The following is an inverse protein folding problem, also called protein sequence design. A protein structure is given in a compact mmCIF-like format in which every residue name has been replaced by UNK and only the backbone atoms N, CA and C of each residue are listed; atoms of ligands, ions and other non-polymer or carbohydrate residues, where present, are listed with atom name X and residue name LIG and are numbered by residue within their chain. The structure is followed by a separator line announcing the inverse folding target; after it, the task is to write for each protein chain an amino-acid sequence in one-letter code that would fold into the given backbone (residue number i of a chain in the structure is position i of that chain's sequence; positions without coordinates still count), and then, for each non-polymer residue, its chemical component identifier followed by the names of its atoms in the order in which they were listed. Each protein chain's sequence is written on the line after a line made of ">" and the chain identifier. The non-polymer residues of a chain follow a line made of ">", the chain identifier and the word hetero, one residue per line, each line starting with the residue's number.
data_IF_851390609268
#
_entry.id   IF_851390609268
#
_cell.length_a   1.000
_cell.length_b   1.000
_cell.length_c   1.000
_cell.angle_alpha   90.00
_cell.angle_beta   90.00
_cell.angle_gamma   90.00
#
_symmetry.space_group_name_H-M   'P 1'
#
loop_
_entity.id
_entity.type
_entity.pdbx_description
1 polymer ?
#
# COMPACT_ATOMS: atom_id res chain seq x y z
N UNK A 1 10.54 -14.86 19.41
CA UNK A 1 9.67 -14.60 18.83
C UNK A 1 9.91 -15.12 17.59
N UNK A 2 9.33 -16.42 17.44
CA UNK A 2 9.44 -16.34 15.52
C UNK A 2 8.23 -17.72 14.86
N UNK A 3 7.10 -16.83 15.70
CA UNK A 3 6.16 -16.90 14.67
C UNK A 3 4.93 -16.32 14.76
N UNK A 4 4.42 -15.72 13.63
CA UNK A 4 3.74 -14.87 13.05
C UNK A 4 2.39 -15.09 12.19
N UNK A 5 1.33 -14.44 12.87
CA UNK A 5 -0.66 -14.56 12.31
C UNK A 5 -0.42 -14.11 10.36
N UNK A 6 -1.07 -14.87 10.00
CA UNK A 6 -1.55 -14.63 8.55
C UNK A 6 -2.32 -13.34 8.62
N UNK A 7 -2.45 -12.32 8.33
CA UNK A 7 -3.25 -11.23 7.63
C UNK A 7 -3.11 -10.89 6.65
N UNK A 8 -4.82 -10.66 6.07
CA UNK A 8 -4.27 -10.42 4.21
C UNK A 8 -4.07 -11.40 3.78
N UNK A 9 -4.19 -12.89 4.08
CA UNK A 9 -3.76 -14.33 3.49
C UNK A 9 -2.16 -13.84 3.53
N UNK A 10 -1.20 -13.20 4.03
CA UNK A 10 0.29 -13.02 4.07
C UNK A 10 0.38 -12.88 5.73
N UNK A 11 2.12 -12.82 5.74
CA UNK A 11 3.15 -13.24 7.19
C UNK A 11 3.39 -11.83 7.80
N UNK A 12 3.90 -11.00 7.10
CA UNK A 12 4.08 -9.69 6.60
C UNK A 12 3.94 -9.40 4.96
N UNK A 13 3.58 -7.92 5.02
CA UNK A 13 3.34 -6.93 4.20
C UNK A 13 4.65 -5.98 4.50
N UNK A 14 5.33 -5.90 3.44
CA UNK A 14 6.51 -5.11 3.08
C UNK A 14 6.51 -4.59 1.89
N UNK A 15 6.61 -2.92 2.56
CA UNK A 15 6.72 -1.70 1.38
C UNK A 15 7.90 -1.56 1.22
N UNK A 16 8.50 -0.86 -0.02
CA UNK A 16 9.27 -0.28 0.24
C UNK A 16 9.04 0.89 -1.52
N UNK A 17 9.93 2.08 -0.69
CA UNK A 17 9.64 3.23 -1.28
C UNK A 17 10.92 4.13 -1.14
N UNK A 18 11.17 4.95 -2.28
CA UNK A 18 11.65 6.07 -2.52
C UNK A 18 11.80 7.17 -1.66
N UNK A 19 12.43 7.93 -1.20
CA UNK A 19 12.54 9.28 -0.35
C UNK A 19 11.74 10.28 -0.91
N UNK A 20 11.78 10.35 -2.53
CA UNK A 20 10.79 11.05 -3.49
C UNK A 20 9.32 10.60 -3.78
N UNK A 21 8.93 9.30 -3.07
CA UNK A 21 8.04 8.71 -3.22
C UNK A 21 7.44 8.40 -4.67
N UNK A 22 8.55 8.06 -5.47
CA UNK A 22 8.61 7.96 -6.96
C UNK A 22 8.12 6.59 -7.01
N UNK A 23 9.17 5.78 -6.36
CA UNK A 23 8.69 4.11 -6.52
C UNK A 23 8.30 3.49 -5.45
N UNK A 24 7.63 2.27 -5.35
CA UNK A 24 6.54 2.04 -4.42
C UNK A 24 6.39 0.29 -4.80
N UNK A 25 6.57 -0.69 -4.19
CA UNK A 25 6.76 -1.85 -4.32
C UNK A 25 5.93 -2.45 -2.58
N UNK A 26 5.03 -2.94 -3.20
CA UNK A 26 4.35 -4.13 -1.92
C UNK A 26 4.46 -5.56 -2.24
N UNK A 27 5.41 -6.10 -1.36
CA UNK A 27 5.76 -7.60 -1.56
C UNK A 27 5.59 -8.33 -0.27
N UNK A 28 5.88 -9.60 -0.06
CA UNK A 28 5.22 -10.34 0.72
C UNK A 28 6.34 -11.56 0.75
N UNK A 29 7.22 -10.98 1.87
CA UNK A 29 8.88 -11.87 2.17
C UNK A 29 8.10 -13.57 2.65
N UNK A 30 8.71 -14.61 2.54
CA UNK A 30 8.93 -15.87 2.91
C UNK A 30 9.40 -15.83 4.50
N UNK A 31 8.63 -16.68 5.00
CA UNK A 31 9.10 -16.67 6.87
C UNK A 31 9.85 -18.18 6.57
N UNK A 32 11.32 -18.21 7.34
CA UNK A 32 11.72 -19.01 7.02
C UNK A 32 11.54 -19.92 8.75
N UNK A 33 12.05 -21.20 8.60
CA UNK A 33 12.11 -21.95 10.17
C UNK A 33 12.62 -21.38 11.35
N UNK A 34 13.63 -20.66 11.25
CA UNK A 34 14.34 -19.57 12.68
C UNK A 34 13.74 -18.39 12.87
N UNK A 35 12.43 -18.39 12.06
CA UNK A 35 11.40 -17.12 12.34
C UNK A 35 12.23 -16.02 11.44
N UNK A 36 13.18 -15.88 10.91
CA UNK A 36 13.78 -14.91 10.05
C UNK A 36 12.71 -14.88 8.37
N UNK A 37 12.66 -13.55 7.59
CA UNK A 37 11.55 -13.15 6.35
C UNK A 37 12.93 -13.26 5.50
N UNK A 38 12.54 -13.86 4.42
CA UNK A 38 13.69 -14.12 3.34
C UNK A 38 12.74 -13.22 1.54
N UNK A 39 13.44 -12.20 1.19
CA UNK A 39 12.52 -11.72 -0.03
C UNK A 39 13.35 -11.31 -1.35
N UNK A 40 13.71 -12.18 -2.25
CA UNK A 40 14.10 -11.94 -3.46
C UNK A 40 13.58 -10.81 -4.33
N UNK A 41 14.24 -9.82 -4.38
CA UNK A 41 13.32 -8.30 -5.15
C UNK A 41 14.58 -7.38 -5.52
N UNK A 42 14.65 -7.32 -6.65
CA UNK A 42 15.53 -6.51 -7.52
C UNK A 42 15.43 -4.98 -7.32
N UNK A 43 16.66 -4.46 -6.85
CA UNK A 43 16.27 -2.93 -6.46
C UNK A 43 17.33 -2.12 -7.53
N UNK A 44 17.07 -0.94 -8.19
CA UNK A 44 17.81 -0.18 -8.69
C UNK A 44 18.79 0.37 -7.12
N UNK A 45 20.04 0.82 -7.64
CA UNK A 45 20.81 1.52 -6.55
C UNK A 45 20.25 2.82 -6.40
N UNK A 46 20.51 3.29 -4.83
CA UNK A 46 19.46 4.43 -4.29
C UNK A 46 19.08 4.23 -2.78
N UNK A 47 18.55 5.01 -1.87
CA UNK A 47 18.13 5.09 -0.88
C UNK A 47 16.61 4.49 -1.41
N UNK A 48 15.86 3.82 0.32
CA UNK A 48 14.61 3.10 0.31
C UNK A 48 14.50 3.34 1.66
N UNK A 49 13.29 4.01 2.20
CA UNK A 49 12.35 3.10 3.18
C UNK A 49 11.86 1.97 2.89
N UNK A 50 11.78 0.91 3.79
CA UNK A 50 11.44 -0.05 3.98
C UNK A 50 10.23 0.09 4.94
N UNK A 51 9.14 -0.45 4.84
CA UNK A 51 7.87 -0.42 5.87
C UNK A 51 7.53 -1.92 6.19
N UNK A 52 7.70 -2.54 7.48
CA UNK A 52 7.30 -3.80 7.71
C UNK A 52 6.14 -3.96 8.39
N UNK A 53 4.90 -4.52 7.89
CA UNK A 53 3.67 -4.48 8.74
C UNK A 53 3.44 -6.19 8.84
N UNK A 54 3.33 -6.59 10.21
CA UNK A 54 3.35 -7.79 10.80
C UNK A 54 2.42 -8.33 12.04
N UNK A 55 1.92 -9.22 12.20
CA UNK A 55 1.03 -9.82 13.77
C UNK A 55 1.88 -10.70 13.89
N UNK A 56 2.81 -10.11 15.34
CA UNK A 56 3.13 -11.86 15.95
C UNK A 56 2.42 -12.52 16.89
N UNK A 57 2.27 -13.94 16.84
CA UNK A 57 1.33 -14.27 17.51
C UNK A 57 1.42 -14.45 18.75
N UNK A 58 0.19 -13.83 19.41
CA UNK A 58 0.50 -14.01 20.73
C UNK A 58 0.45 -12.42 21.31
N UNK A 59 0.82 -11.25 20.34
CA UNK A 59 1.35 -10.10 20.42
C UNK A 59 0.09 -8.84 20.02
N UNK A 60 0.81 -7.82 19.55
CA UNK A 60 -0.13 -6.69 19.12
C UNK A 60 0.22 -6.24 17.73
N UNK A 61 -0.48 -5.93 16.65
CA UNK A 61 0.20 -5.53 15.13
C UNK A 61 1.90 -4.47 15.11
N UNK A 62 2.49 -4.65 14.25
CA UNK A 62 3.77 -3.69 14.85
C UNK A 62 3.88 -3.12 13.04
N UNK A 63 4.18 -1.99 13.03
CA UNK A 63 4.77 -1.45 11.85
C UNK A 63 6.06 -1.28 12.22
N UNK A 64 6.93 -1.19 11.09
CA UNK A 64 8.55 -0.99 11.09
C UNK A 64 9.12 -0.62 10.25
N UNK A 65 9.60 0.85 10.67
CA UNK A 65 10.50 1.09 9.23
C UNK A 65 12.00 1.33 9.27
N UNK A 66 12.79 0.92 8.31
CA UNK A 66 14.24 1.29 7.93
C UNK A 66 14.46 1.39 7.07
N UNK A 67 15.58 2.65 6.53
CA UNK A 67 15.89 3.15 6.01
C UNK A 67 16.81 1.94 5.17
N UNK A 68 17.48 1.86 4.20
CA UNK A 68 18.65 1.02 3.63
C UNK A 68 18.68 1.66 2.25
N UNK A 69 20.03 1.43 2.01
CA UNK A 69 20.52 1.61 0.61
C UNK A 69 21.50 0.54 0.34
N UNK A 70 20.87 0.90 -1.33
CA UNK A 70 21.47 -0.16 -2.55
C UNK A 70 22.57 0.60 -3.07
N UNK A 71 24.02 -0.26 -2.95
CA UNK A 71 25.07 0.48 -3.63
C UNK A 71 25.24 0.26 -5.10
N UNK A 72 25.64 1.21 -6.22
CA UNK A 72 25.97 0.81 -7.24
C UNK A 72 25.62 2.26 -7.98
N UNK A 73 25.48 2.20 -8.94
CA UNK A 73 25.37 3.47 -9.98
C UNK A 73 24.12 3.43 -10.15
N UNK A 74 23.70 5.23 -9.71
CA UNK A 74 22.57 5.58 -9.49
C UNK A 74 21.63 5.35 -10.82
N UNK A 75 20.31 4.43 -10.57
CA UNK A 75 19.57 4.61 -12.29
C UNK A 75 17.92 5.24 -11.61
N UNK A 76 17.49 5.47 -12.04
CA UNK A 76 15.75 6.08 -11.85
C UNK A 76 15.36 4.81 -11.38
N UNK A 77 14.41 4.35 -10.56
CA UNK A 77 13.70 3.18 -10.57
C UNK A 77 12.51 3.16 -11.46
N UNK A 78 11.71 1.98 -11.99
CA UNK A 78 10.29 2.00 -12.76
C UNK A 78 9.63 2.70 -12.09
N UNK A 79 8.82 3.78 -12.63
CA UNK A 79 7.75 4.08 -12.17
C UNK A 79 6.77 2.83 -11.71
N UNK A 80 6.10 2.81 -10.54
CA UNK A 80 4.68 2.33 -9.48
C UNK A 80 3.68 2.10 -11.35
N UNK A 81 4.31 1.25 -11.54
CA UNK A 81 3.02 0.33 -12.76
C UNK A 81 1.37 1.06 -12.29
N UNK A 82 1.60 1.70 -13.40
CA UNK A 82 0.01 2.27 -13.39
C UNK A 82 -1.33 1.23 -13.64
N UNK A 83 -2.49 1.97 -13.33
CA UNK A 83 -3.46 1.45 -13.44
C UNK A 83 -4.31 0.94 -14.78
N UNK A 84 -3.00 -0.88 -14.99
CA UNK A 84 -3.53 -1.10 -16.46
C UNK A 84 -5.20 -1.28 -16.54
N UNK A 85 -5.07 -1.11 -17.19
CA UNK A 85 -7.19 -1.28 -18.36
C UNK A 85 -8.16 -0.47 -16.45
N UNK A 86 -7.32 0.10 -16.01
CA UNK A 86 -8.74 0.99 -14.91
C UNK A 86 -8.56 2.29 -14.89
N UNK A 87 -9.41 3.01 -14.81
CA UNK A 87 -9.33 4.54 -14.08
C UNK A 87 -10.52 4.75 -12.97
N UNK A 88 -9.04 5.13 -11.94
CA UNK A 88 -9.34 5.61 -10.79
C UNK A 88 -9.42 6.82 -10.61
N UNK A 89 -10.41 7.30 -9.72
CA UNK A 89 -10.72 8.70 -9.07
C UNK A 89 -10.79 8.80 -7.50
N UNK A 90 -9.90 9.48 -6.99
CA UNK A 90 -10.02 9.31 -5.01
C UNK A 90 -10.90 10.56 -4.95
N UNK A 91 -11.96 10.69 -4.18
CA UNK A 91 -12.20 11.34 -2.92
C UNK A 91 -12.03 11.05 -1.61
N UNK A 92 -11.76 12.65 -1.15
CA UNK A 92 -11.22 12.44 0.27
C UNK A 92 -12.34 13.14 1.39
N UNK A 93 -12.77 12.74 2.36
CA UNK A 93 -13.23 13.31 3.24
C UNK A 93 -12.50 13.08 4.32
N UNK A 94 -13.18 14.07 5.35
CA UNK A 94 -12.60 14.09 6.95
C UNK A 94 -11.03 14.48 7.21
N UNK A 95 -10.19 15.17 6.12
CA UNK A 95 -8.86 14.95 5.96
C UNK A 95 -8.79 16.23 7.12
N UNK A 96 -8.12 15.45 8.43
CA UNK A 96 -7.80 16.16 9.57
C UNK A 96 -6.89 15.03 10.87
N UNK A 97 -5.13 15.96 11.05
CA UNK A 97 -4.33 15.50 12.03
C UNK A 97 -5.40 14.44 13.07
N UNK A 98 -4.50 13.90 13.38
CA UNK A 98 -5.00 12.49 14.79
C UNK A 98 -6.84 11.63 14.28
N UNK A 99 -7.14 12.19 12.83
CA UNK A 99 -8.88 11.54 12.43
C UNK A 99 -8.67 10.84 11.83
N UNK A 100 -9.65 9.45 11.77
CA UNK A 100 -10.04 8.62 10.67
C UNK A 100 -10.51 9.89 9.74
N UNK A 101 -9.79 9.62 8.29
CA UNK A 101 -10.19 10.46 6.94
C UNK A 101 -10.74 9.02 6.13
N UNK A 102 -11.73 9.44 5.59
CA UNK A 102 -12.55 9.13 4.47
C UNK A 102 -12.33 8.59 3.05
N UNK A 103 -11.17 7.60 2.38
CA UNK A 103 -10.73 7.84 0.99
C UNK A 103 -11.71 6.67 0.38
N UNK A 104 -12.10 7.65 -0.95
CA UNK A 104 -13.36 6.84 -1.76
C UNK A 104 -12.42 6.64 -2.91
N UNK A 105 -12.62 5.39 -3.14
CA UNK A 105 -12.22 5.21 -4.63
C UNK A 105 -13.17 4.70 -5.63
N UNK A 106 -13.53 5.28 -7.06
CA UNK A 106 -14.27 4.76 -7.84
C UNK A 106 -13.34 4.32 -9.12
N UNK A 107 -13.70 2.87 -9.40
CA UNK A 107 -12.69 2.23 -10.43
C UNK A 107 -14.05 2.23 -11.47
N UNK A 108 -13.18 2.92 -12.44
CA UNK A 108 -14.08 2.40 -14.24
C UNK A 108 -12.99 1.85 -15.05
N UNK A 109 -13.47 0.72 -16.12
CA UNK A 109 -12.68 0.27 -17.24
C UNK A 109 -12.21 1.46 -18.28
N UNK A 110 -10.95 1.70 -18.10
CA UNK A 110 -10.42 2.54 -18.79
C UNK A 110 -11.50 2.76 -20.09
N UNK A 111 -10.91 1.72 -20.91
CA UNK A 111 -11.46 1.70 -22.46
C UNK A 111 -13.31 2.19 -22.45
N UNK A 112 -13.68 1.55 -21.93
CA UNK A 112 -15.52 1.30 -21.92
C UNK A 112 -16.01 2.58 -20.99
N UNK A 113 -15.46 2.99 -20.20
CA UNK A 113 -16.19 3.52 -19.16
C UNK A 113 -17.01 3.28 -18.32
N UNK A 114 -17.50 2.33 -18.30
CA UNK A 114 -18.10 1.24 -17.32
C UNK A 114 -17.86 1.27 -15.82
N UNK A 115 -18.80 1.47 -15.07
CA UNK A 115 -17.90 0.73 -13.39
C UNK A 115 -17.51 -0.18 -13.61
N UNK A 116 -16.67 -0.62 -13.07
CA UNK A 116 -16.35 -2.05 -12.47
C UNK A 116 -16.97 -2.54 -11.54
N UNK A 117 -17.35 -4.06 -11.80
CA UNK A 117 -17.95 -4.63 -11.12
C UNK A 117 -17.33 -6.04 -10.67
N UNK A 118 -16.39 -6.79 -11.40
CA UNK A 118 -15.82 -7.84 -10.94
C UNK A 118 -14.31 -7.85 -10.62
N UNK A 119 -13.93 -6.91 -10.03
CA UNK A 119 -12.93 -6.42 -8.41
C UNK A 119 -12.84 -8.03 -8.20
N UNK A 120 -11.88 -8.58 -7.78
CA UNK A 120 -11.20 -10.06 -7.29
C UNK A 120 -10.60 -9.27 -6.43
N UNK A 121 -10.89 -10.47 -4.99
CA UNK A 121 -9.83 -10.49 -3.56
C UNK A 121 -8.68 -10.48 -4.13
N UNK A 122 -8.07 -9.55 -3.62
CA UNK A 122 -6.34 -10.01 -3.75
C UNK A 122 -5.90 -9.75 -2.14
N UNK A 123 -4.88 -11.09 -1.54
CA UNK A 123 -4.44 -10.82 -0.58
C UNK A 123 -6.28 -10.71 0.40
N UNK A 124 -7.34 -11.26 0.44
CA UNK A 124 -8.11 -11.45 1.07
C UNK A 124 -9.28 -10.03 1.00
N UNK A 125 -8.97 -9.05 0.67
CA UNK A 125 -9.92 -8.21 -0.15
C UNK A 125 -10.07 -7.55 -1.35
N UNK A 126 -10.62 -6.29 -1.96
CA UNK A 126 -11.18 -6.22 -2.90
C UNK A 126 -10.02 -5.14 -3.50
N UNK A 127 -10.02 -3.87 -2.53
CA UNK A 127 -8.37 -3.45 -2.51
C UNK A 127 -7.23 -3.52 -1.15
N UNK A 128 -6.09 -2.94 -1.66
CA UNK A 128 -4.93 -2.70 -0.51
C UNK A 128 -4.58 -0.97 -0.51
N UNK A 129 -4.50 -0.65 0.51
CA UNK A 129 -3.81 0.86 0.62
C UNK A 129 -2.98 1.10 1.50
N UNK A 130 -1.79 1.57 1.04
CA UNK A 130 -0.70 1.81 1.79
C UNK A 130 -0.65 3.50 1.39
N UNK A 131 -0.10 4.34 2.34
CA UNK A 131 -0.46 5.91 2.46
C UNK A 131 0.76 6.11 3.40
N UNK A 132 1.76 6.76 3.01
CA UNK A 132 2.99 7.18 3.54
C UNK A 132 3.31 8.98 4.19
N UNK A 133 3.06 9.65 4.57
CA UNK A 133 3.94 11.02 5.14
C UNK A 133 5.46 11.39 4.08
N UNK A 134 4.90 12.58 3.20
CA UNK A 134 6.12 12.73 2.53
C UNK A 134 7.85 13.15 2.91
N UNK A 135 7.85 12.83 4.34
CA UNK A 135 8.69 13.00 5.09
C UNK A 135 8.97 11.54 5.53
N UNK A 136 8.70 10.53 5.33
CA UNK A 136 8.41 9.15 5.32
C UNK A 136 8.32 8.87 7.00
N UNK A 137 7.88 9.42 7.81
CA UNK A 137 8.16 9.51 9.26
C UNK A 137 6.67 8.72 9.58
N UNK A 138 5.88 8.89 9.16
CA UNK A 138 4.44 7.85 9.14
C UNK A 138 3.44 7.13 8.11
N UNK A 139 3.80 5.57 8.25
CA UNK A 139 3.12 4.77 7.31
C UNK A 139 1.68 4.35 7.94
N UNK A 140 0.82 3.85 6.79
CA UNK A 140 -0.49 3.67 7.21
C UNK A 140 -0.54 2.48 6.04
N UNK A 141 -1.28 1.34 6.79
CA UNK A 141 -1.78 0.32 5.69
C UNK A 141 -3.11 -0.09 6.49
N UNK A 142 -4.05 0.46 5.39
CA UNK A 142 -5.21 -0.15 5.91
C UNK A 142 -6.00 -0.56 4.53
N UNK A 143 -7.54 -1.35 4.99
CA UNK A 143 -7.97 -2.51 4.23
C UNK A 143 -9.82 -1.88 4.29
N UNK A 144 -10.40 -2.03 3.15
CA UNK A 144 -11.20 -1.22 2.78
C UNK A 144 -12.68 -1.77 3.80
N UNK A 145 -13.32 -1.06 4.06
CA UNK A 145 -14.70 -1.25 4.79
C UNK A 145 -15.40 -1.97 4.29
N UNK A 146 -15.95 -2.45 3.19
CA UNK A 146 -16.33 -3.62 2.56
C UNK A 146 -15.18 -4.29 1.85
N UNK A 147 -15.33 -5.09 2.70
CA UNK A 147 -14.09 -6.54 2.27
C UNK A 147 -14.69 -7.64 1.16
N UNK A 148 -15.63 -7.49 0.76
CA UNK A 148 -16.46 -8.44 -0.28
C UNK A 148 -17.24 -7.45 -1.71
N UNK A 149 -16.89 -5.99 -1.47
CA UNK A 149 -17.18 -6.00 -2.54
C UNK A 149 -16.37 -5.80 -3.99
N UNK A 150 -17.22 -6.20 -5.31
CA UNK A 150 -16.14 -6.23 -6.42
C UNK A 150 -16.51 -4.98 -7.13
N UNK A 151 -16.48 -3.60 -6.54
CA UNK A 151 -16.93 -2.23 -7.31
C UNK A 151 -18.18 -1.77 -7.12
N UNK A 152 -18.09 -0.55 -7.88
CA UNK A 152 -17.29 -0.11 -8.24
C UNK A 152 -16.52 1.15 -7.26
N UNK A 153 -16.83 1.45 -6.13
CA UNK A 153 -16.58 1.67 -4.91
C UNK A 153 -15.77 1.24 -4.27
N UNK A 154 -14.77 1.55 -3.48
CA UNK A 154 -14.26 1.17 -2.33
C UNK A 154 -13.50 2.43 -1.50
N UNK A 155 -13.88 1.85 -0.57
CA UNK A 155 -13.55 3.16 0.63
C UNK A 155 -12.81 2.69 1.86
N UNK A 156 -12.15 3.77 2.56
CA UNK A 156 -10.77 2.88 3.54
C UNK A 156 -10.96 4.26 4.34
N UNK A 157 -10.60 3.76 5.26
CA UNK A 157 -10.99 5.68 6.46
C UNK A 157 -9.39 5.34 7.63
N UNK A 158 -8.32 5.34 6.94
CA UNK A 158 -6.75 5.36 7.40
C UNK A 158 -7.29 6.22 8.98
N UNK A 159 -6.33 6.50 9.93
CA UNK A 159 -5.96 7.28 10.71
C UNK A 159 -4.65 7.99 10.30
N UNK A 160 -4.92 9.41 10.19
CA UNK A 160 -4.20 10.30 9.71
C UNK A 160 -3.18 10.44 10.89
N UNK A 161 -1.62 10.41 11.49
CA UNK A 161 -1.15 11.01 12.32
C UNK A 161 -0.61 12.50 12.70
N UNK A 162 -0.59 12.92 11.87
CA UNK A 162 -0.25 13.97 12.33
C UNK A 162 -0.53 15.56 10.21
N UNK A 163 0.00 16.37 10.49
CA UNK A 163 -0.08 17.54 9.31
C UNK A 163 1.07 17.01 8.20
N UNK A 164 0.63 17.43 7.02
CA UNK A 164 1.94 17.54 5.93
C UNK A 164 0.88 16.97 4.69
N UNK A 165 2.24 16.57 3.85
CA UNK A 165 1.89 15.72 3.01
C UNK A 165 1.67 14.61 2.51
N UNK A 166 0.49 13.74 2.49
CA UNK A 166 0.81 11.97 1.56
C UNK A 166 0.66 11.91 0.79
N UNK A 167 1.27 10.53 0.47
CA UNK A 167 1.01 9.76 -1.04
C UNK A 167 0.71 8.23 -0.69
N UNK A 168 -0.77 8.07 -1.34
CA UNK A 168 -1.39 7.06 -1.00
C UNK A 168 -0.88 5.89 -2.38
N UNK A 169 -1.11 5.04 -2.00
CA UNK A 169 -0.90 3.77 -2.92
C UNK A 169 -2.14 2.72 -3.01
N UNK A 170 -3.03 2.56 -4.49
CA UNK A 170 -4.13 1.48 -3.69
C UNK A 170 -3.84 0.24 -5.10
N UNK A 171 -4.18 -0.81 -5.04
CA UNK A 171 -4.02 -1.86 -5.23
C UNK A 171 -5.38 -2.46 -5.20
N UNK A 172 -5.69 -3.39 -7.10
CA UNK A 172 -6.69 -3.53 -7.35
C UNK A 172 -6.35 -4.59 -8.17
N UNK A 173 -7.48 -5.99 -7.61
CA UNK A 173 -6.87 -6.96 -8.83
C UNK A 173 -8.42 -7.47 -9.47
N UNK A 174 -8.06 -7.42 -10.56
CA UNK A 174 -8.80 -7.46 -12.05
C UNK A 174 -8.84 -8.46 -12.90
N UNK A 175 -9.32 -9.81 -13.28
CA UNK A 175 -8.67 -10.91 -14.35
C UNK A 175 -7.22 -11.11 -14.20
N UNK A 176 -7.39 -11.51 -13.24
CA UNK A 176 -5.67 -11.94 -12.31
C UNK A 176 -4.65 -11.06 -12.37
N UNK A 177 -4.84 -9.50 -12.53
CA UNK A 177 -3.77 -8.96 -13.32
C UNK A 177 -3.81 -7.82 -11.91
N UNK A 178 -2.81 -7.16 -10.65
CA UNK A 178 -2.91 -6.33 -9.98
C UNK A 178 -2.71 -4.68 -10.63
N UNK A 179 -3.48 -4.13 -10.13
CA UNK A 179 -3.44 -2.67 -11.03
C UNK A 179 -3.07 -1.59 -9.82
N UNK A 180 -2.12 -0.86 -9.57
CA UNK A 180 -1.21 -0.17 -8.59
C UNK A 180 -2.05 1.43 -9.40
N UNK A 181 -2.35 2.37 -8.49
CA UNK A 181 -2.33 3.75 -8.71
C UNK A 181 -1.95 4.06 -7.65
N UNK A 182 -1.71 5.55 -7.61
CA UNK A 182 -0.81 6.59 -6.76
C UNK A 182 -1.90 8.51 -6.59
N UNK A 183 -2.14 8.59 -5.48
CA UNK A 183 -2.52 9.48 -5.32
C UNK A 183 -1.88 10.45 -4.43
N UNK A 184 -2.06 11.45 -4.03
CA UNK A 184 -0.98 13.06 -3.12
C UNK A 184 -2.45 13.52 -2.38
N UNK A 185 -2.61 13.27 -1.27
CA UNK A 185 -3.41 14.86 -0.28
C UNK A 185 -2.51 15.55 0.39
N UNK A 186 -2.97 16.75 0.77
CA UNK A 186 -2.24 17.57 2.31
C UNK A 186 -3.32 17.58 3.46
N UNK A 187 -3.10 17.55 4.20
CA UNK A 187 -3.28 18.09 5.85
C UNK A 187 -3.12 18.90 6.66
N UNK A 188 -3.49 19.98 6.68
CA UNK A 188 -2.88 21.45 7.18
C UNK A 188 -2.93 21.02 8.72
N UNK A 189 -2.63 21.91 9.50
CA UNK A 189 -2.28 21.91 10.59
C UNK A 189 -3.24 22.21 11.39
#
# INVERSE_FOLDING_TARGET
>A
MTRFSVVHEQKLHLFIVTPDLGYFAHVHPEQRDDGGFVLQHALPAGEYMVVADFLPEGGTSQMVQKAIIVMGTPSTPPETAGAEGLRVQMKTQDLGAGKHACLTFTVTDARSGQPVTDLQPYLGAPAHLFMIRGDLRDAVHVHPEDRVAAGPTVAFHPLIPAPGRYKVWVQFQRGGRISTTAFEFTVDP
#
